data_IF_393293052219
#
_entry.id   IF_393293052219
#
_cell.length_a   1.000
_cell.length_b   1.000
_cell.length_c   1.000
_cell.angle_alpha   90.00
_cell.angle_beta   90.00
_cell.angle_gamma   90.00
#
_symmetry.space_group_name_H-M   'P 1'
#
loop_
_entity.id
_entity.type
_entity.pdbx_description
1 polymer ?
#
# COMPACT_ATOMS: atom_id res chain seq x y z
N UNK A 1 -3.05 25.70 -22.36
CA UNK A 1 -1.67 25.66 -23.04
C UNK A 1 -0.78 24.50 -22.61
N UNK A 2 -0.65 23.00 -22.47
CA UNK A 2 0.03 22.22 -21.97
C UNK A 2 1.32 22.67 -21.50
N UNK A 3 2.06 22.54 -20.55
CA UNK A 3 3.00 23.15 -20.17
C UNK A 3 4.15 21.30 -21.00
N UNK A 4 5.67 21.57 -21.77
CA UNK A 4 5.95 20.36 -21.94
C UNK A 4 7.38 20.74 -21.65
N UNK A 5 8.09 19.70 -21.42
CA UNK A 5 9.74 19.13 -21.22
C UNK A 5 10.13 18.69 -22.60
N UNK A 6 11.16 19.24 -23.14
CA UNK A 6 12.27 18.42 -23.67
C UNK A 6 13.71 17.58 -23.09
N UNK A 7 13.73 16.09 -22.82
CA UNK A 7 14.42 15.19 -22.88
C UNK A 7 16.00 15.74 -24.25
N UNK A 8 17.29 15.85 -23.43
CA UNK A 8 17.98 15.72 -24.50
C UNK A 8 18.63 14.97 -24.73
N UNK A 9 18.84 13.57 -24.27
CA UNK A 9 18.80 12.23 -24.45
C UNK A 9 17.66 11.58 -24.32
N UNK A 10 17.16 10.60 -25.26
CA UNK A 10 16.22 9.03 -25.38
C UNK A 10 16.60 8.53 -23.92
N UNK A 11 17.51 8.10 -23.85
CA UNK A 11 17.89 7.23 -22.39
C UNK A 11 17.06 8.26 -21.04
N UNK A 12 17.58 9.23 -21.15
CA UNK A 12 16.92 10.12 -19.53
C UNK A 12 15.23 9.95 -19.77
N UNK A 13 14.57 10.35 -20.73
CA UNK A 13 13.25 10.11 -21.04
C UNK A 13 12.63 8.88 -20.67
N UNK A 14 13.57 7.77 -21.04
CA UNK A 14 13.05 6.28 -20.77
C UNK A 14 13.44 6.10 -19.19
N UNK A 15 14.47 6.46 -18.83
CA UNK A 15 14.49 5.95 -17.56
C UNK A 15 13.22 6.88 -16.12
N UNK A 16 13.04 7.85 -16.99
CA UNK A 16 11.82 9.15 -15.85
C UNK A 16 10.57 8.28 -16.10
N UNK A 17 10.01 7.89 -17.81
CA UNK A 17 8.97 7.29 -17.81
C UNK A 17 9.05 5.99 -17.08
N UNK A 18 10.27 5.47 -17.23
CA UNK A 18 10.36 3.79 -16.63
C UNK A 18 10.24 2.61 -17.78
N UNK A 19 10.65 1.77 -17.12
CA UNK A 19 10.88 0.38 -18.30
C UNK A 19 8.80 0.18 -18.53
N UNK A 20 8.72 0.40 -20.11
CA UNK A 20 7.55 0.44 -20.52
C UNK A 20 6.42 1.43 -19.69
N UNK A 21 7.04 2.65 -19.75
CA UNK A 21 6.23 3.66 -18.92
C UNK A 21 5.40 3.42 -17.71
N UNK A 22 5.50 1.77 -16.94
CA UNK A 22 5.46 2.52 -15.68
C UNK A 22 5.09 3.47 -14.57
N UNK A 23 5.76 4.41 -15.07
CA UNK A 23 6.26 5.54 -13.92
C UNK A 23 5.11 6.43 -13.92
N UNK A 24 4.61 6.69 -15.50
CA UNK A 24 3.35 7.57 -16.13
C UNK A 24 2.81 7.82 -15.19
N UNK A 25 1.72 7.04 -14.99
CA UNK A 25 0.61 6.44 -14.81
C UNK A 25 0.93 6.79 -12.52
N UNK A 26 1.53 7.00 -12.13
CA UNK A 26 2.57 6.92 -11.27
C UNK A 26 2.57 8.80 -10.82
N UNK A 27 2.91 9.69 -11.88
CA UNK A 27 3.65 11.13 -12.10
C UNK A 27 2.64 11.82 -12.06
N UNK A 28 1.64 10.88 -13.15
CA UNK A 28 0.11 11.58 -13.46
C UNK A 28 -1.16 12.10 -12.42
N UNK A 29 -1.27 10.57 -11.19
CA UNK A 29 -1.41 10.66 -10.13
C UNK A 29 -0.57 12.01 -8.79
N UNK A 30 -0.07 11.95 -9.17
CA UNK A 30 1.20 12.66 -8.38
C UNK A 30 0.55 14.47 -8.54
N UNK A 31 1.05 14.49 -9.94
CA UNK A 31 0.66 16.06 -10.41
C UNK A 31 -0.77 16.48 -10.81
N UNK A 32 -1.51 15.48 -10.42
CA UNK A 32 -3.15 15.55 -10.80
C UNK A 32 -3.58 15.97 -11.78
N UNK A 33 -3.03 15.45 -13.25
CA UNK A 33 -3.21 15.46 -14.63
C UNK A 33 -2.58 14.64 -15.70
N UNK A 34 -3.05 14.51 -16.91
CA UNK A 34 -2.69 13.90 -17.94
C UNK A 34 -1.02 13.96 -18.72
N UNK A 35 -0.43 13.02 -18.50
CA UNK A 35 0.93 13.04 -19.26
C UNK A 35 0.81 12.60 -20.92
N UNK A 36 1.00 13.68 -21.59
CA UNK A 36 1.35 12.54 -23.29
C UNK A 36 2.87 12.40 -23.52
N UNK A 37 3.37 11.26 -24.06
CA UNK A 37 4.73 11.25 -24.36
C UNK A 37 4.52 10.95 -25.92
N UNK A 38 5.45 11.96 -26.37
CA UNK A 38 6.08 12.68 -27.75
C UNK A 38 7.03 12.76 -28.20
N UNK A 39 7.99 11.41 -28.84
CA UNK A 39 9.45 11.61 -29.02
C UNK A 39 10.05 11.38 -27.79
N UNK A 40 11.45 12.98 -27.79
CA UNK A 40 11.97 12.82 -26.96
C UNK A 40 11.21 14.45 -25.67
N UNK A 41 9.81 14.41 -26.03
CA UNK A 41 8.87 15.65 -25.45
C UNK A 41 7.55 14.70 -24.48
N UNK A 42 7.98 15.38 -23.11
CA UNK A 42 6.60 14.81 -22.22
C UNK A 42 5.54 16.72 -21.83
N UNK A 43 4.50 16.09 -22.51
CA UNK A 43 3.56 17.41 -22.02
C UNK A 43 2.85 16.60 -21.05
N UNK A 44 2.28 17.74 -20.38
CA UNK A 44 1.43 17.73 -19.36
C UNK A 44 -0.01 18.60 -19.19
N UNK A 45 -1.13 18.07 -19.61
CA UNK A 45 -2.72 18.96 -19.21
C UNK A 45 -3.10 18.87 -18.28
N UNK A 46 -3.43 19.84 -17.16
CA UNK A 46 -4.00 19.56 -15.80
C UNK A 46 -5.07 19.32 -16.59
N UNK A 47 -6.09 18.79 -15.62
CA UNK A 47 -7.14 18.31 -15.59
C UNK A 47 -8.42 19.22 -15.16
N UNK A 48 -9.75 19.24 -15.64
CA UNK A 48 -10.46 20.38 -15.60
C UNK A 48 -10.88 20.47 -14.19
N UNK A 49 -10.52 20.98 -13.07
CA UNK A 49 -10.67 20.74 -11.94
C UNK A 49 -9.82 21.28 -10.98
N UNK A 50 -8.09 21.21 -11.26
CA UNK A 50 -7.22 21.88 -11.01
C UNK A 50 -6.25 22.61 -11.37
N UNK A 51 -6.29 24.11 -11.64
CA UNK A 51 -5.96 25.15 -12.70
C UNK A 51 -4.49 25.94 -12.17
N UNK A 52 -4.75 25.81 -10.78
CA UNK A 52 -3.54 26.42 -9.89
C UNK A 52 -2.51 25.32 -9.23
N UNK A 53 -1.76 25.46 -10.39
CA UNK A 53 0.14 24.88 -9.63
C UNK A 53 0.50 24.01 -10.37
N UNK A 54 -0.32 23.15 -11.03
CA UNK A 54 0.07 21.58 -11.64
C UNK A 54 1.30 21.85 -13.08
N UNK A 55 1.24 23.15 -13.31
CA UNK A 55 2.25 22.83 -14.91
C UNK A 55 3.63 23.27 -13.90
N UNK A 56 3.94 24.25 -13.21
CA UNK A 56 4.61 24.84 -12.57
C UNK A 56 5.11 23.61 -11.45
N UNK A 57 4.79 22.94 -11.01
CA UNK A 57 4.91 21.86 -10.47
C UNK A 57 5.66 20.60 -11.13
N UNK A 58 4.82 20.13 -12.27
CA UNK A 58 5.40 19.42 -13.22
C UNK A 58 6.59 20.22 -14.22
N UNK A 59 6.71 21.51 -14.28
CA UNK A 59 8.08 21.84 -14.89
C UNK A 59 9.03 21.26 -14.08
N UNK A 60 8.97 21.96 -12.60
CA UNK A 60 10.06 21.76 -11.01
C UNK A 60 10.55 20.21 -11.15
N UNK A 61 9.52 19.54 -11.25
CA UNK A 61 9.34 17.86 -10.88
C UNK A 61 10.03 17.21 -11.86
N UNK A 62 10.28 17.72 -13.10
CA UNK A 62 10.73 17.17 -14.42
C UNK A 62 12.19 17.74 -14.54
N UNK A 63 12.47 19.12 -13.77
CA UNK A 63 13.90 19.32 -14.10
C UNK A 63 14.56 18.35 -13.40
N UNK A 64 14.13 18.03 -11.98
CA UNK A 64 14.93 17.41 -11.27
C UNK A 64 14.82 16.26 -11.30
N UNK A 65 14.35 15.38 -11.57
CA UNK A 65 14.05 13.93 -12.68
C UNK A 65 14.93 14.19 -13.73
N UNK A 66 15.10 14.83 -14.58
CA UNK A 66 15.82 15.09 -15.75
C UNK A 66 17.53 14.88 -14.97
N UNK A 67 17.90 15.66 -13.91
CA UNK A 67 19.04 15.87 -12.95
C UNK A 67 19.89 14.18 -12.60
N UNK A 68 18.54 13.83 -12.16
CA UNK A 68 18.57 12.31 -11.74
C UNK A 68 18.98 10.72 -12.38
N UNK A 69 17.83 11.12 -13.62
CA UNK A 69 18.10 10.17 -14.90
C UNK A 69 19.74 10.27 -15.29
N UNK A 70 20.43 11.43 -14.72
CA UNK A 70 21.79 11.18 -15.44
C UNK A 70 22.51 10.69 -14.64
N UNK A 71 22.25 10.41 -13.48
CA UNK A 71 23.08 10.18 -12.23
C UNK A 71 22.50 8.74 -12.12
N UNK A 72 21.32 8.37 -12.21
CA UNK A 72 20.63 6.81 -11.91
C UNK A 72 20.23 5.84 -13.55
N UNK A 73 20.75 4.48 -13.31
CA UNK A 73 20.19 3.95 -14.64
C UNK A 73 18.89 3.69 -14.40
N UNK A 74 18.14 3.46 -12.92
CA UNK A 74 16.42 3.30 -13.12
C UNK A 74 15.99 4.19 -11.83
N UNK A 75 15.11 4.35 -12.72
CA UNK A 75 14.33 5.97 -11.34
C UNK A 75 12.80 4.88 -11.32
N UNK A 76 13.09 4.24 -9.93
CA UNK A 76 12.04 4.06 -9.30
C UNK A 76 10.82 4.78 -8.40
N UNK A 77 9.76 4.54 -8.17
CA UNK A 77 8.54 5.14 -7.52
C UNK A 77 9.30 6.48 -6.09
N UNK A 78 9.81 5.89 -5.62
CA UNK A 78 10.42 6.42 -4.34
C UNK A 78 11.34 7.24 -4.46
N UNK A 79 12.58 7.31 -5.41
CA UNK A 79 13.19 8.62 -5.97
C UNK A 79 12.22 9.68 -6.12
N UNK A 80 11.25 9.65 -7.40
CA UNK A 80 10.22 10.23 -8.21
C UNK A 80 9.65 10.79 -6.64
N UNK A 81 9.10 10.05 -6.04
CA UNK A 81 8.71 10.86 -4.61
C UNK A 81 9.33 11.75 -3.84
N UNK A 82 10.65 11.54 -3.20
CA UNK A 82 11.67 12.67 -2.60
C UNK A 82 11.55 14.08 -3.65
N UNK A 83 11.57 13.62 -4.72
CA UNK A 83 12.18 14.95 -5.55
C UNK A 83 10.68 15.58 -5.66
N UNK A 84 9.80 15.25 -6.10
CA UNK A 84 8.38 15.36 -5.37
C UNK A 84 7.84 16.17 -4.41
N UNK A 85 8.21 15.82 -3.28
CA UNK A 85 8.71 16.23 -1.87
C UNK A 85 9.27 17.73 -1.74
N UNK A 86 10.44 17.41 -2.26
CA UNK A 86 11.25 18.51 -2.50
C UNK A 86 10.89 19.96 -3.34
N UNK A 87 10.37 19.41 -4.61
CA UNK A 87 9.95 20.65 -4.92
C UNK A 87 8.74 21.40 -4.39
N UNK A 88 7.74 20.51 -3.88
CA UNK A 88 6.84 20.92 -2.74
C UNK A 88 7.33 21.50 -1.41
N UNK A 89 8.39 20.95 -0.84
CA UNK A 89 9.07 22.48 0.11
C UNK A 89 9.51 23.39 0.19
N UNK A 90 9.86 23.53 -1.48
CA UNK A 90 10.93 24.37 -2.00
C UNK A 90 10.10 26.10 -2.13
N UNK A 91 8.98 25.04 -2.75
CA UNK A 91 7.53 26.88 -3.27
C UNK A 91 7.29 27.19 -2.30
N UNK A 92 7.22 27.19 -0.99
CA UNK A 92 6.53 27.19 -0.28
C UNK A 92 6.87 28.42 0.88
N UNK A 93 7.73 29.47 0.51
CA UNK A 93 8.94 30.49 0.86
C UNK A 93 8.52 31.57 0.35
N UNK A 94 7.13 32.51 0.10
CA UNK A 94 6.22 33.45 0.59
C UNK A 94 5.01 33.71 0.90
N UNK A 95 4.45 34.62 1.65
CA UNK A 95 3.19 34.92 1.96
C UNK A 95 2.15 34.26 3.06
N UNK A 96 2.95 34.59 4.32
CA UNK A 96 1.85 35.09 5.51
C UNK A 96 0.35 34.18 5.51
N UNK A 97 0.02 33.58 6.30
CA UNK A 97 -0.98 33.90 7.22
C UNK A 97 -2.86 33.75 6.21
N UNK A 98 -3.21 33.09 6.21
CA UNK A 98 -4.70 33.07 6.17
C UNK A 98 -5.18 31.85 6.27
N UNK A 99 -6.20 31.52 7.54
CA UNK A 99 -6.80 30.41 7.77
C UNK A 99 -7.91 29.77 6.70
N UNK A 100 -7.32 28.87 5.86
CA UNK A 100 -8.42 28.27 5.04
C UNK A 100 -8.03 26.71 5.21
N UNK A 101 -9.29 25.89 5.86
CA UNK A 101 -8.57 24.37 6.13
C UNK A 101 -8.48 23.48 4.85
N UNK A 102 -6.90 23.52 4.06
CA UNK A 102 -6.85 22.68 2.92
C UNK A 102 -6.02 22.06 3.85
N UNK A 103 -5.92 20.80 4.47
CA UNK A 103 -4.66 19.64 4.92
C UNK A 103 -4.25 19.23 3.71
N UNK A 104 -3.57 19.45 3.48
CA UNK A 104 -2.51 19.15 2.07
C UNK A 104 -1.56 18.20 3.07
N UNK A 105 -2.05 16.91 3.56
CA UNK A 105 -2.03 15.77 4.05
C UNK A 105 -1.19 14.91 3.56
N UNK A 106 0.31 14.80 4.30
CA UNK A 106 1.69 14.04 3.76
C UNK A 106 0.66 12.98 2.98
N UNK A 107 1.38 12.41 2.01
CA UNK A 107 1.40 11.02 1.52
C UNK A 107 1.33 10.17 2.58
N UNK A 108 0.13 9.30 3.23
CA UNK A 108 0.44 8.43 3.89
C UNK A 108 1.14 7.38 3.29
N UNK A 109 2.55 6.56 3.17
CA UNK A 109 2.96 5.87 2.89
C UNK A 109 3.73 4.43 4.34
N UNK A 110 3.28 3.31 3.64
CA UNK A 110 4.12 2.18 4.74
C UNK A 110 5.23 1.65 3.75
N UNK A 111 6.43 2.46 4.95
CA UNK A 111 7.82 1.69 4.33
C UNK A 111 7.46 -0.15 5.09
N UNK A 112 8.03 -1.02 4.19
CA UNK A 112 8.69 -2.62 4.58
C UNK A 112 9.18 -2.74 4.17
N UNK A 113 10.29 -3.40 5.10
CA UNK A 113 11.34 -4.54 3.97
C UNK A 113 12.49 -3.68 3.21
N UNK A 114 12.52 -2.48 3.21
CA UNK A 114 13.10 -1.32 2.42
C UNK A 114 11.90 -1.24 1.10
N UNK A 115 10.85 -1.46 1.33
CA UNK A 115 9.79 -0.67 -0.27
C UNK A 115 9.14 -0.15 0.81
N UNK A 116 8.18 0.88 -0.07
CA UNK A 116 7.60 2.11 0.64
C UNK A 116 6.68 1.66 -0.49
N UNK A 117 5.10 1.68 0.33
CA UNK A 117 3.89 1.22 -0.35
C UNK A 117 3.37 2.59 -0.58
N UNK A 118 2.56 2.84 -1.64
CA UNK A 118 1.93 4.39 -1.49
C UNK A 118 0.42 4.23 -1.81
N UNK A 119 -0.59 4.92 -1.34
CA UNK A 119 -1.74 4.53 -2.29
C UNK A 119 -2.06 5.26 -3.10
N UNK A 120 -2.69 4.62 -4.23
CA UNK A 120 -2.82 5.16 -5.70
C UNK A 120 -4.32 5.83 -5.42
N UNK A 121 -5.24 6.07 -4.38
CA UNK A 121 -6.71 6.69 -4.29
C UNK A 121 -6.34 7.29 -2.98
N UNK A 122 -7.35 8.18 -3.20
CA UNK A 122 -8.06 8.41 -1.57
C UNK A 122 -8.56 7.75 -0.76
N UNK A 123 -9.39 6.52 -1.24
CA UNK A 123 -9.96 5.65 -0.29
C UNK A 123 -8.74 5.05 0.37
N UNK A 124 -7.92 4.56 -0.21
CA UNK A 124 -6.70 3.93 -0.23
C UNK A 124 -5.76 5.05 1.10
N UNK A 125 -5.76 5.89 0.80
CA UNK A 125 -5.05 7.02 1.53
C UNK A 125 -5.85 7.20 2.80
N UNK A 126 -6.54 6.80 2.80
CA UNK A 126 -8.22 7.38 4.30
C UNK A 126 -7.85 5.86 4.67
N UNK A 127 -8.21 4.39 4.20
CA UNK A 127 -7.91 3.37 4.86
C UNK A 127 -6.12 3.04 5.61
N UNK A 128 -5.34 3.52 4.97
CA UNK A 128 -3.85 3.57 5.89
C UNK A 128 -3.64 4.23 6.61
N UNK A 129 -4.16 5.59 6.74
CA UNK A 129 -4.19 6.73 7.92
C UNK A 129 -5.17 6.25 9.19
N UNK A 130 -6.51 5.47 8.43
CA UNK A 130 -7.29 4.56 9.79
C UNK A 130 -6.77 3.80 10.46
N UNK A 131 -5.95 2.44 9.69
CA UNK A 131 -4.91 1.64 10.23
C UNK A 131 -4.06 2.00 11.11
N UNK A 132 -3.67 3.23 11.16
CA UNK A 132 -2.42 3.76 12.32
C UNK A 132 -3.54 4.22 13.21
N UNK A 133 -4.36 5.00 13.16
CA UNK A 133 -4.97 5.61 14.17
C UNK A 133 -5.95 4.64 14.87
N UNK A 134 -6.93 3.77 14.55
CA UNK A 134 -7.82 3.04 14.99
C UNK A 134 -7.17 1.25 14.84
N UNK A 135 -7.87 0.92 16.20
CA UNK A 135 -7.59 -0.26 16.89
C UNK A 135 -8.15 -1.39 16.12
N UNK A 136 -9.38 -0.90 15.56
CA UNK A 136 -10.44 -1.75 14.57
C UNK A 136 -10.71 -1.22 13.39
N UNK A 137 -10.30 -1.72 12.22
CA UNK A 137 -10.75 -1.27 11.00
C UNK A 137 -11.23 -2.19 10.25
N UNK A 138 -12.10 -1.82 9.63
CA UNK A 138 -13.21 -2.39 8.69
C UNK A 138 -12.63 -1.83 7.08
N UNK A 139 -12.51 -2.63 6.48
CA UNK A 139 -12.10 -2.08 4.56
C UNK A 139 -13.32 -3.31 4.17
N UNK A 140 -13.92 -2.27 3.48
CA UNK A 140 -15.18 -3.00 2.11
C UNK A 140 -14.97 -2.45 1.08
N UNK A 141 -14.78 -3.17 0.07
CA UNK A 141 -14.93 -3.32 -1.43
C UNK A 141 -14.67 -4.10 -2.57
N UNK A 142 -14.62 -4.15 -3.52
CA UNK A 142 -14.41 -4.61 -4.85
C UNK A 142 -13.37 -5.52 -4.70
N UNK A 143 -12.95 -6.79 -5.69
CA UNK A 143 -11.68 -7.16 -5.39
C UNK A 143 -10.81 -6.08 -6.37
N UNK A 144 -9.25 -6.59 -6.31
CA UNK A 144 -8.36 -5.80 -6.60
C UNK A 144 -8.24 -4.26 -6.41
N UNK A 145 -8.74 -4.05 -5.16
CA UNK A 145 -8.71 -2.37 -4.65
C UNK A 145 -7.88 -2.59 -3.28
N UNK A 146 -6.88 -3.41 -3.45
CA UNK A 146 -5.96 -3.61 -2.54
C UNK A 146 -6.17 -3.70 -1.14
N UNK A 147 -7.05 -3.89 -0.82
CA UNK A 147 -7.49 -3.79 0.53
C UNK A 147 -6.27 -4.70 1.69
N UNK A 148 -6.80 -6.12 1.05
CA UNK A 148 -5.50 -6.93 1.90
C UNK A 148 -4.34 -6.79 1.81
N UNK A 149 -4.06 -6.21 0.22
CA UNK A 149 -2.21 -6.16 0.50
C UNK A 149 -1.72 -4.88 1.32
N UNK A 150 -2.58 -3.78 1.26
CA UNK A 150 -2.50 -2.70 2.03
C UNK A 150 -2.37 -3.04 4.09
N UNK A 151 -3.37 -3.79 4.01
CA UNK A 151 -3.52 -4.53 5.75
C UNK A 151 -2.20 -4.65 5.48
N UNK A 152 -1.70 -6.15 4.87
CA UNK A 152 -0.85 -7.04 5.39
C UNK A 152 0.79 -5.62 5.42
N UNK A 153 0.69 -5.20 4.63
CA UNK A 153 2.10 -4.21 4.26
C UNK A 153 1.98 -3.13 5.54
N UNK A 154 0.72 -2.82 5.99
CA UNK A 154 0.60 -2.53 7.67
C UNK A 154 0.90 -3.35 8.33
N UNK A 155 0.55 -4.37 8.85
CA UNK A 155 1.08 -5.14 9.79
C UNK A 155 2.64 -5.73 9.78
N UNK A 156 2.65 -6.07 8.60
CA UNK A 156 4.83 -6.23 8.48
C UNK A 156 5.24 -4.84 8.80
N UNK A 157 4.75 -4.37 8.53
CA UNK A 157 5.72 -2.49 8.98
C UNK A 157 5.66 -2.46 10.43
N UNK A 158 4.43 -2.98 10.78
CA UNK A 158 4.65 -3.03 12.51
C UNK A 158 5.30 -4.27 13.75
N UNK A 159 5.45 -5.06 12.95
CA UNK A 159 6.12 -6.50 13.36
C UNK A 159 7.66 -5.91 12.81
N UNK A 160 7.89 -5.41 11.37
CA UNK A 160 9.82 -5.56 11.39
C UNK A 160 9.95 -4.16 12.10
N UNK A 161 9.22 -3.50 12.32
CA UNK A 161 9.38 -2.16 13.16
C UNK A 161 9.84 -2.61 14.63
N UNK A 162 9.22 -3.86 15.34
CA UNK A 162 8.98 -4.12 17.00
C UNK A 162 8.03 -3.31 17.55
N UNK A 163 6.83 -2.51 16.59
CA UNK A 163 5.97 -2.10 17.02
C UNK A 163 4.70 -2.98 17.68
N UNK A 164 4.65 -4.06 16.89
CA UNK A 164 3.79 -4.93 17.20
C UNK A 164 5.15 -6.92 17.16
N UNK A 165 4.12 -7.93 17.99
CA UNK A 165 4.86 -8.83 18.11
C UNK A 165 5.02 -9.94 16.88
N UNK A 166 3.60 -9.78 16.43
CA UNK A 166 3.29 -11.00 15.44
C UNK A 166 1.74 -10.38 14.78
N UNK A 167 2.14 -11.09 13.39
CA UNK A 167 0.70 -11.09 12.32
C UNK A 167 0.30 -12.58 12.96
N UNK A 168 -1.08 -11.99 13.02
CA UNK A 168 -2.29 -12.99 12.43
C UNK A 168 -2.89 -12.99 11.78
N UNK A 169 -2.88 -14.34 10.28
CA UNK A 169 -3.35 -14.62 9.38
C UNK A 169 -4.92 -14.99 9.43
N UNK A 170 -5.86 -14.33 9.36
CA UNK A 170 -7.22 -15.41 9.65
C UNK A 170 -8.11 -15.43 8.55
N UNK A 171 -8.39 -16.16 8.00
CA UNK A 171 -9.58 -16.47 7.27
C UNK A 171 -10.92 -17.04 7.14
N UNK A 172 -12.03 -16.84 6.65
CA UNK A 172 -13.58 -17.91 7.42
C UNK A 172 -13.27 -18.83 6.22
N UNK A 173 -13.25 -20.10 6.84
CA UNK A 173 -13.14 -21.42 5.68
C UNK A 173 -14.56 -21.25 5.20
N UNK A 174 -15.34 -21.02 4.18
CA UNK A 174 -16.39 -21.28 2.93
C UNK A 174 -16.24 -22.63 2.71
N UNK A 175 -17.17 -23.64 2.74
CA UNK A 175 -17.39 -25.00 2.12
C UNK A 175 -17.69 -24.70 0.96
N UNK A 176 -17.06 -24.90 -0.16
CA UNK A 176 -17.09 -24.61 -1.60
C UNK A 176 -17.54 -25.89 -1.96
N UNK A 177 -18.80 -26.81 -1.07
CA UNK A 177 -19.48 -27.89 -1.85
C UNK A 177 -18.74 -28.92 -1.19
N UNK A 178 -17.10 -28.95 -1.28
CA UNK A 178 -16.30 -30.02 -0.25
C UNK A 178 -16.20 -29.76 1.16
N UNK A 179 -16.51 -30.72 2.14
CA UNK A 179 -16.17 -30.69 3.68
C UNK A 179 -14.62 -30.35 3.78
N UNK A 180 -13.86 -29.33 4.41
CA UNK A 180 -12.15 -29.28 5.01
C UNK A 180 -12.13 -30.75 4.99
N UNK A 181 -12.62 -31.47 5.74
CA UNK A 181 -12.72 -33.30 6.73
C UNK A 181 -12.13 -33.77 5.53
N UNK A 182 -12.24 -33.62 4.10
CA UNK A 182 -12.34 -34.96 2.54
C UNK A 182 -11.03 -34.92 2.05
N UNK A 183 -10.67 -33.42 1.91
CA UNK A 183 -9.38 -33.35 1.35
C UNK A 183 -8.11 -34.24 2.09
N UNK A 184 -7.36 -34.66 1.12
CA UNK A 184 -6.36 -35.52 1.93
C UNK A 184 -5.22 -34.58 1.99
N UNK A 185 -4.40 -35.22 3.17
CA UNK A 185 -3.11 -34.37 3.81
C UNK A 185 -3.62 -33.90 5.10
N UNK A 186 -2.53 -33.08 5.94
CA UNK A 186 -2.50 -32.36 7.13
C UNK A 186 -3.40 -31.47 6.99
N UNK A 187 -4.10 -30.80 8.15
CA UNK A 187 -4.80 -29.63 8.59
C UNK A 187 -4.33 -28.08 6.98
N UNK A 188 -2.83 -28.55 7.34
CA UNK A 188 -1.91 -27.05 7.20
C UNK A 188 -1.94 -27.07 5.56
N UNK A 189 -1.66 -28.95 5.34
CA UNK A 189 -1.63 -28.77 3.47
C UNK A 189 -3.75 -28.34 2.91
N UNK A 190 -4.41 -28.44 3.57
CA UNK A 190 -5.67 -28.16 3.43
C UNK A 190 -5.93 -27.11 3.11
N UNK A 191 -5.63 -25.92 4.04
CA UNK A 191 -5.43 -25.05 4.49
C UNK A 191 -4.68 -23.76 3.16
N UNK A 192 -4.02 -24.10 2.87
CA UNK A 192 -2.29 -23.67 2.22
C UNK A 192 -3.33 -23.34 1.08
N UNK A 193 -4.02 -23.71 0.19
CA UNK A 193 -4.48 -22.69 -0.73
C UNK A 193 -4.98 -21.65 -1.17
N UNK A 194 -5.94 -21.53 0.46
CA UNK A 194 -6.87 -20.14 0.68
C UNK A 194 -6.11 -19.19 1.62
N UNK A 195 -4.84 -19.23 1.71
CA UNK A 195 -4.06 -18.40 2.58
C UNK A 195 -2.82 -17.95 1.39
N UNK A 196 -2.68 -18.78 0.28
CA UNK A 196 -1.66 -18.67 -0.89
C UNK A 196 -1.70 -17.43 -1.34
N UNK A 197 -2.95 -16.45 -1.51
CA UNK A 197 -2.69 -15.05 -2.08
C UNK A 197 -2.45 -14.13 -1.03
N UNK A 198 -2.29 -14.38 0.46
CA UNK A 198 -1.61 -13.62 1.45
C UNK A 198 -0.26 -13.73 1.53
N UNK A 199 0.42 -14.73 1.28
CA UNK A 199 1.33 -15.24 0.92
C UNK A 199 2.22 -14.71 -0.09
N UNK A 200 1.42 -14.68 -1.57
CA UNK A 200 2.15 -13.69 -2.75
C UNK A 200 2.28 -12.42 -2.14
N UNK A 201 1.14 -11.94 -1.82
CA UNK A 201 1.32 -10.23 -0.83
C UNK A 201 2.40 -10.22 -0.21
N UNK A 202 2.51 -10.89 0.86
CA UNK A 202 4.16 -10.83 1.63
C UNK A 202 5.29 -11.02 1.03
N UNK A 203 5.26 -11.88 0.18
CA UNK A 203 6.64 -11.84 -0.91
C UNK A 203 6.71 -10.66 -1.85
N UNK A 204 5.78 -10.56 -2.21
CA UNK A 204 5.97 -8.78 -2.78
C UNK A 204 6.59 -8.50 -1.91
N UNK A 205 6.56 -7.56 -0.65
CA UNK A 205 6.71 -6.60 0.11
C UNK A 205 7.90 -7.17 0.55
N UNK A 206 8.30 -8.23 1.30
CA UNK A 206 9.59 -8.80 1.84
C UNK A 206 10.11 -10.21 1.21
N UNK A 207 11.60 -10.41 1.13
CA UNK A 207 12.09 -11.77 0.65
C UNK A 207 11.57 -12.65 1.76
N UNK A 208 11.35 -14.03 0.74
CA UNK A 208 10.46 -15.21 0.85
C UNK A 208 11.42 -15.58 2.41
N UNK A 209 12.45 -15.22 2.50
CA UNK A 209 13.62 -15.85 3.69
C UNK A 209 12.91 -15.16 4.59
N UNK A 210 12.56 -14.13 5.25
CA UNK A 210 12.42 -13.43 6.04
C UNK A 210 11.54 -13.52 6.29
N UNK A 211 10.20 -13.90 5.63
CA UNK A 211 8.61 -14.68 5.68
C UNK A 211 9.18 -15.73 6.55
N UNK A 212 9.31 -16.83 5.83
CA UNK A 212 10.31 -18.03 6.60
C UNK A 212 10.56 -18.26 7.91
N UNK A 213 11.40 -17.39 8.39
CA UNK A 213 12.32 -16.69 9.66
C UNK A 213 10.87 -16.21 10.33
N UNK A 214 10.25 -15.20 10.30
CA UNK A 214 9.17 -14.70 10.73
C UNK A 214 8.24 -15.95 11.25
N UNK A 215 7.78 -17.05 10.55
CA UNK A 215 6.77 -17.93 10.70
C UNK A 215 7.66 -18.97 11.76
N UNK A 216 8.88 -19.27 11.75
CA UNK A 216 9.44 -20.62 12.42
C UNK A 216 9.77 -19.78 13.65
N UNK A 217 9.71 -18.39 13.78
CA UNK A 217 10.08 -18.14 15.28
C UNK A 217 8.29 -17.40 15.69
N UNK A 218 7.04 -17.88 15.40
CA UNK A 218 5.77 -17.50 15.62
C UNK A 218 5.50 -15.91 15.63
N UNK A 219 6.24 -14.72 14.54
CA UNK A 219 5.91 -13.67 14.39
C UNK A 219 4.78 -13.56 13.71
N UNK A 220 4.61 -14.60 12.34
CA UNK A 220 3.73 -14.37 11.32
C UNK A 220 3.00 -15.89 11.81
N UNK A 221 1.61 -15.72 11.65
CA UNK A 221 0.90 -17.23 12.41
C UNK A 221 -0.44 -17.29 11.39
N UNK A 222 -0.76 -17.88 10.47
CA UNK A 222 -1.98 -18.22 9.56
C UNK A 222 -2.84 -19.52 10.45
N UNK A 223 -4.14 -19.20 10.41
CA UNK A 223 -4.97 -20.03 11.15
C UNK A 223 -6.51 -19.78 10.81
N UNK A 224 -7.26 -20.96 10.51
CA UNK A 224 -8.34 -20.55 9.94
C UNK A 224 -9.11 -19.92 11.56
N UNK A 225 -9.80 -19.50 10.64
CA UNK A 225 -11.20 -18.21 12.11
C UNK A 225 -12.01 -19.18 13.14
N UNK A 226 -12.02 -20.56 13.35
CA UNK A 226 -12.85 -21.20 14.15
C UNK A 226 -11.65 -21.35 15.19
N UNK A 227 -10.42 -21.48 14.43
CA UNK A 227 -8.96 -21.80 15.54
C UNK A 227 -8.65 -20.17 16.70
N UNK A 228 -9.44 -19.09 16.22
CA UNK A 228 -9.50 -17.90 16.84
C UNK A 228 -10.09 -17.90 18.55
N UNK A 229 -11.38 -19.19 18.60
CA UNK A 229 -11.88 -19.59 19.86
C UNK A 229 -10.76 -19.62 21.05
N UNK A 230 -11.37 -18.97 22.02
CA UNK A 230 -10.62 -18.53 23.12
C UNK A 230 -9.06 -18.47 23.12
N UNK A 231 -8.82 -17.48 22.18
CA UNK A 231 -7.69 -16.91 22.26
C UNK A 231 -7.57 -15.43 22.61
N UNK A 232 -6.26 -14.80 23.12
CA UNK A 232 -6.40 -13.78 23.29
C UNK A 232 -5.34 -13.05 22.40
N UNK A 233 -5.19 -12.50 21.58
CA UNK A 233 -4.50 -11.24 21.08
C UNK A 233 -3.90 -10.41 21.14
N UNK A 234 -2.92 -10.39 22.08
CA UNK A 234 -1.97 -9.45 22.77
C UNK A 234 -0.95 -8.72 22.26
N UNK A 235 -0.58 -8.04 21.40
CA UNK A 235 0.47 -7.49 21.15
C UNK A 235 0.57 -7.73 19.57
N UNK A 236 -0.38 -7.95 18.84
CA UNK A 236 -0.66 -8.27 17.16
C UNK A 236 -1.01 -7.68 16.36
N UNK A 237 -1.17 -7.96 15.44
CA UNK A 237 -1.47 -7.74 14.04
C UNK A 237 -2.57 -8.44 13.34
N UNK A 238 -4.09 -7.98 13.77
CA UNK A 238 -4.68 -8.78 12.86
C UNK A 238 -5.42 -9.12 12.01
N UNK A 239 -5.21 -9.97 10.84
CA UNK A 239 -6.15 -9.52 9.47
C UNK A 239 -6.93 -10.32 9.54
N UNK A 240 -8.08 -10.33 9.23
CA UNK A 240 -9.44 -11.08 9.37
C UNK A 240 -10.13 -10.75 7.31
N UNK A 241 -9.43 -11.64 6.54
CA UNK A 241 -9.68 -11.87 5.50
C UNK A 241 -11.10 -11.84 4.64
N UNK A 242 -11.59 -11.87 3.77
CA UNK A 242 -12.72 -12.48 3.40
C UNK A 242 -14.25 -12.71 4.48
N UNK A 243 -14.08 -11.40 5.20
CA UNK A 243 -15.11 -11.34 5.83
C UNK A 243 -16.63 -10.94 6.09
N UNK A 244 -16.72 -11.26 4.58
CA UNK A 244 -18.53 -10.67 4.23
C UNK A 244 -18.75 -12.52 3.97
N UNK A 245 -17.71 -13.29 4.69
CA UNK A 245 -17.89 -15.00 4.15
C UNK A 245 -18.40 -15.50 6.05
N UNK A 246 -18.41 -14.19 6.75
CA UNK A 246 -18.51 -14.57 8.16
C UNK A 246 -19.84 -14.44 8.82
N UNK A 247 -20.52 -15.34 9.51
CA UNK A 247 -21.79 -14.83 10.45
C UNK A 247 -21.52 -14.01 11.25
N UNK A 248 -22.36 -13.29 11.96
CA UNK A 248 -22.53 -12.55 12.76
C UNK A 248 -21.77 -12.45 14.30
N UNK A 249 -22.30 -14.24 14.44
CA UNK A 249 -21.54 -15.12 15.61
C UNK A 249 -19.91 -14.78 15.45
N UNK A 250 -19.39 -15.59 14.16
CA UNK A 250 -18.08 -15.71 14.06
C UNK A 250 -17.41 -14.42 14.17
N UNK A 251 -17.91 -13.41 13.96
CA UNK A 251 -17.63 -11.88 13.72
C UNK A 251 -17.12 -11.22 15.32
N UNK A 252 -18.44 -11.63 15.92
CA UNK A 252 -18.30 -11.17 17.53
C UNK A 252 -17.48 -12.22 18.30
N UNK A 253 -17.32 -13.10 17.93
CA UNK A 253 -16.11 -14.39 18.32
C UNK A 253 -14.81 -13.50 17.76
N UNK A 254 -14.64 -13.45 16.76
CA UNK A 254 -13.37 -12.60 16.43
C UNK A 254 -13.04 -11.53 17.57
N UNK A 255 -13.86 -10.44 17.04
CA UNK A 255 -13.39 -9.16 17.41
C UNK A 255 -13.65 -8.90 19.07
N UNK A 256 -14.12 -9.57 19.94
CA UNK A 256 -13.82 -9.90 21.32
C UNK A 256 -12.43 -10.98 21.59
N UNK A 257 -11.40 -11.59 20.99
CA UNK A 257 -10.26 -11.95 20.90
C UNK A 257 -9.25 -11.09 21.14
N UNK A 258 -9.31 -9.45 20.55
CA UNK A 258 -8.82 -8.36 20.47
C UNK A 258 -8.57 -7.74 22.01
N UNK A 259 -7.52 -8.30 22.07
CA UNK A 259 -6.36 -7.45 23.75
C UNK A 259 -5.83 -6.24 23.38
N UNK A 260 -5.20 -6.03 24.33
CA UNK A 260 -3.97 -4.81 24.82
C UNK A 260 -2.80 -4.64 23.72
N UNK A 261 -2.51 -3.26 23.47
CA UNK A 261 -1.53 -3.20 21.97
C UNK A 261 -1.95 -3.83 20.53
N UNK A 262 -3.39 -4.55 20.45
CA UNK A 262 -3.66 -4.96 19.55
C UNK A 262 -4.36 -4.43 18.32
N UNK A 263 -4.18 -5.18 16.83
CA UNK A 263 -5.15 -4.40 15.83
C UNK A 263 -5.54 -5.14 15.33
N UNK A 264 -6.66 -5.28 14.44
CA UNK A 264 -7.20 -5.90 13.45
C UNK A 264 -7.93 -5.13 12.31
N UNK A 265 -7.47 -5.59 11.68
CA UNK A 265 -7.88 -5.24 9.72
C UNK A 265 -8.48 -5.95 9.82
N UNK A 266 -10.13 -5.98 8.96
CA UNK A 266 -11.32 -7.03 8.48
C UNK A 266 -11.30 -6.24 7.13
N UNK A 267 -11.12 -7.29 6.28
CA UNK A 267 -10.83 -6.83 4.72
C UNK A 267 -12.63 -7.51 3.75
N UNK A 268 -12.95 -7.28 3.25
CA UNK A 268 -14.23 -8.02 2.51
C UNK A 268 -14.75 -6.88 1.58
#
# INVERSE_FOLDING_TARGET
MGSSIVFDESVQMQRVCGINDRNIPYLELLLGGELFVHGNTLTYESTPGNPEGGDAFFTSLLIKLKDLASRMEEITEPEIFMEFQSVRSGCGASSESSKINSVVETPTSIMVGGKTVFPKSIRQKTFMRLMRERQIVFSIGPAGTGKTFLAIAQCLSEVLSGRKQKIVLTRPIVEAGENLGFLPGDLTQKISPYLRPLYDAMEWLVPPAIIKRLEENGSIETAPLAYMRGRSLNNACVILDEAQNTTSEQMKMFLTRLSENSMAVVTG
#
